data_IF_271210686195
#
_entry.id   IF_271210686195
#
_cell.length_a   1.000
_cell.length_b   1.000
_cell.length_c   1.000
_cell.angle_alpha   90.00
_cell.angle_beta   90.00
_cell.angle_gamma   90.00
#
_symmetry.space_group_name_H-M   'P 1'
#
loop_
_entity.id
_entity.type
_entity.pdbx_description
1 polymer ?
#
# COMPACT_ATOMS: atom_id res chain seq x y z
N UNK A 1 -6.39 -3.06 -15.06
CA UNK A 1 -6.94 -1.56 -14.54
C UNK A 1 -5.67 -0.73 -15.19
N UNK A 2 -6.20 0.81 -15.56
CA UNK A 2 -6.12 1.61 -16.28
C UNK A 2 -5.79 2.35 -14.95
N UNK A 3 -4.27 2.33 -14.57
CA UNK A 3 -4.32 3.61 -13.36
C UNK A 3 -3.46 5.55 -14.19
N UNK A 4 -3.37 5.07 -15.37
CA UNK A 4 -2.84 6.08 -16.25
C UNK A 4 -3.57 6.76 -16.42
N UNK A 5 -5.05 6.27 -17.14
CA UNK A 5 -6.35 7.30 -17.54
C UNK A 5 -6.22 8.57 -17.98
N UNK A 6 -6.62 9.58 -17.63
CA UNK A 6 -6.59 11.08 -18.60
C UNK A 6 -5.35 11.28 -18.66
N UNK A 7 -4.18 10.54 -17.80
CA UNK A 7 -2.68 10.92 -18.46
C UNK A 7 -2.23 9.96 -19.02
N UNK A 8 -2.51 8.52 -19.84
CA UNK A 8 -1.62 7.71 -20.43
C UNK A 8 -1.35 8.01 -21.61
N UNK A 9 -2.47 8.71 -22.53
CA UNK A 9 -1.98 9.83 -23.71
C UNK A 9 -1.47 11.00 -24.12
N UNK A 10 -1.27 11.45 -22.90
CA UNK A 10 -0.92 13.15 -23.56
C UNK A 10 0.65 12.98 -22.41
N UNK A 11 1.26 14.30 -23.19
CA UNK A 11 2.77 14.03 -22.29
C UNK A 11 2.69 14.93 -21.28
N UNK A 12 1.72 14.49 -20.14
CA UNK A 12 2.03 14.73 -18.55
C UNK A 12 2.42 13.95 -17.56
N UNK A 13 3.28 14.40 -16.91
CA UNK A 13 4.17 13.64 -16.42
C UNK A 13 3.85 12.83 -15.60
N UNK A 14 3.41 11.37 -14.99
CA UNK A 14 2.69 10.83 -13.73
C UNK A 14 3.68 11.14 -12.72
N UNK A 15 2.59 11.97 -11.42
CA UNK A 15 2.83 12.18 -10.23
C UNK A 15 3.81 11.12 -9.32
N UNK A 16 3.79 10.03 -9.98
CA UNK A 16 4.09 8.95 -8.79
C UNK A 16 5.31 9.12 -7.78
N UNK A 17 6.33 9.50 -8.38
CA UNK A 17 7.69 9.95 -7.65
C UNK A 17 7.41 11.03 -7.10
N UNK A 18 6.64 12.12 -7.51
CA UNK A 18 6.38 13.20 -6.62
C UNK A 18 5.36 12.37 -5.12
N UNK A 19 3.95 11.90 -5.44
CA UNK A 19 3.59 10.79 -4.01
C UNK A 19 4.21 9.76 -3.40
N UNK A 20 5.35 9.21 -3.77
CA UNK A 20 6.26 9.04 -3.05
C UNK A 20 6.86 9.83 -2.42
N UNK A 21 7.75 10.77 -2.95
CA UNK A 21 8.28 11.97 -1.92
C UNK A 21 7.67 12.57 -0.94
N UNK A 22 5.92 12.64 -1.25
CA UNK A 22 5.37 13.66 -0.09
C UNK A 22 5.15 12.55 0.95
N UNK A 23 4.85 11.55 0.32
CA UNK A 23 4.42 10.25 1.53
C UNK A 23 5.84 10.45 2.43
N UNK A 24 7.34 9.83 1.99
CA UNK A 24 7.97 10.05 2.99
C UNK A 24 8.35 11.56 3.47
N UNK A 25 7.95 12.75 3.62
CA UNK A 25 8.05 14.04 3.90
C UNK A 25 6.57 13.95 4.96
N UNK A 26 6.19 13.37 5.05
CA UNK A 26 4.71 12.90 6.03
C UNK A 26 3.58 14.07 5.17
N UNK A 27 3.53 14.11 4.11
CA UNK A 27 2.40 14.70 2.90
C UNK A 27 1.35 13.26 2.88
N UNK A 28 0.45 13.07 3.36
CA UNK A 28 -0.57 12.16 2.81
C UNK A 28 -0.71 12.44 0.94
N UNK A 29 -0.34 11.23 0.43
CA UNK A 29 -0.60 11.52 -0.87
C UNK A 29 -1.35 10.01 -1.82
N UNK A 30 -2.34 10.12 -2.53
CA UNK A 30 -2.93 9.02 -2.82
C UNK A 30 -3.03 9.02 -4.00
N UNK A 31 -3.07 7.44 -4.81
CA UNK A 31 -3.02 7.65 -6.66
C UNK A 31 -4.29 7.59 -6.70
N UNK A 32 -5.22 7.94 -8.68
CA UNK A 32 -6.35 7.52 -8.84
C UNK A 32 -7.87 7.90 -8.14
N UNK A 33 -7.20 9.17 -7.29
CA UNK A 33 -8.55 9.95 -6.48
C UNK A 33 -9.17 9.18 -5.46
N UNK A 34 -8.47 7.94 -5.34
CA UNK A 34 -9.14 7.18 -3.93
C UNK A 34 -9.15 7.69 -2.98
N UNK A 35 -10.15 7.24 -2.35
CA UNK A 35 -10.65 8.50 -0.89
C UNK A 35 -10.59 7.46 0.09
N UNK A 36 -10.80 6.27 0.21
CA UNK A 36 -9.95 5.09 1.01
C UNK A 36 -8.51 5.39 1.49
N UNK A 37 -8.26 5.49 0.66
CA UNK A 37 -6.34 5.06 0.00
C UNK A 37 -5.80 6.48 0.66
N UNK A 38 -6.51 7.56 0.66
CA UNK A 38 -5.89 8.99 1.08
C UNK A 38 -6.14 8.97 2.55
N UNK A 39 -7.55 8.55 2.64
CA UNK A 39 -7.96 8.41 4.63
C UNK A 39 -6.86 7.34 5.40
N UNK A 40 -6.42 6.40 5.01
CA UNK A 40 -5.36 4.87 5.44
C UNK A 40 -4.45 6.03 5.56
N UNK A 41 -3.62 6.74 4.40
CA UNK A 41 -2.48 7.38 4.47
C UNK A 41 -2.49 8.45 5.99
N UNK A 42 -3.74 9.25 5.93
CA UNK A 42 -3.15 9.85 6.99
C UNK A 42 -3.18 9.15 8.35
N UNK A 43 -4.22 7.97 8.25
CA UNK A 43 -4.48 7.36 9.62
C UNK A 43 -3.10 6.89 10.04
N UNK A 44 -2.20 6.15 8.90
CA UNK A 44 -0.86 5.57 9.14
C UNK A 44 -0.15 6.48 9.67
N UNK A 45 0.14 7.71 8.94
CA UNK A 45 1.50 8.42 8.79
C UNK A 45 1.00 9.00 10.62
N UNK A 46 0.14 10.02 11.00
CA UNK A 46 -0.41 10.27 12.15
C UNK A 46 -1.03 9.29 13.29
N UNK A 47 -1.20 8.10 13.31
CA UNK A 47 -0.58 7.22 14.73
C UNK A 47 0.15 6.64 14.36
N UNK A 48 1.14 6.75 13.37
CA UNK A 48 2.33 5.66 13.49
C UNK A 48 3.47 6.19 12.77
N UNK A 49 3.84 7.43 13.10
CA UNK A 49 5.10 8.39 12.18
C UNK A 49 5.54 7.73 11.19
N UNK A 50 5.01 7.06 10.03
CA UNK A 50 5.60 6.22 9.01
C UNK A 50 4.50 6.27 8.29
N UNK A 51 5.40 6.65 6.75
CA UNK A 51 4.45 6.26 5.66
C UNK A 51 3.94 4.85 5.55
N UNK A 52 2.96 5.03 4.23
CA UNK A 52 2.68 3.74 3.99
C UNK A 52 2.30 3.50 2.73
N UNK A 53 2.40 2.32 2.16
CA UNK A 53 2.66 1.96 0.44
C UNK A 53 1.50 1.80 0.21
N UNK A 54 0.67 2.39 -1.04
CA UNK A 54 -0.64 2.10 -1.49
C UNK A 54 -0.19 0.79 -2.41
N UNK A 55 -1.06 0.04 -2.49
CA UNK A 55 -0.64 -1.11 -3.11
C UNK A 55 -2.15 -2.03 -3.50
N UNK A 56 -1.93 -2.37 -5.12
CA UNK A 56 -2.83 -3.82 -5.49
C UNK A 56 -2.63 -4.79 -5.11
N UNK A 57 -3.93 -5.20 -4.74
CA UNK A 57 -3.37 -6.94 -4.13
C UNK A 57 -3.79 -8.05 -5.47
N UNK A 58 -2.55 -8.53 -5.72
CA UNK A 58 -2.50 -9.56 -6.89
C UNK A 58 -2.41 -11.47 -5.74
N UNK A 59 -3.20 -11.93 -5.83
CA UNK A 59 -3.02 -13.04 -5.03
C UNK A 59 -2.26 -13.99 -5.74
N UNK A 60 -1.01 -14.83 -4.96
CA UNK A 60 -0.23 -15.59 -5.47
C UNK A 60 -0.63 -17.30 -4.83
N UNK A 61 -1.16 -17.63 -5.43
CA UNK A 61 -1.83 -19.06 -5.40
C UNK A 61 -0.66 -20.25 -5.25
N UNK A 62 0.41 -20.09 -5.44
CA UNK A 62 1.67 -20.95 -5.80
C UNK A 62 2.12 -21.28 -4.25
N UNK A 63 2.32 -20.04 -3.11
CA UNK A 63 2.81 -20.27 -2.21
C UNK A 63 1.92 -19.59 -0.98
N UNK A 64 0.45 -19.74 -1.09
CA UNK A 64 -0.51 -18.74 -0.46
C UNK A 64 0.03 -17.40 -0.12
N UNK A 65 0.43 -16.10 -0.75
CA UNK A 65 1.11 -15.14 -0.39
C UNK A 65 0.08 -14.09 -1.01
N UNK A 66 0.49 -12.87 -0.85
CA UNK A 66 -0.20 -11.62 -1.33
C UNK A 66 0.70 -10.85 -2.41
N UNK A 67 0.64 -10.39 -3.39
CA UNK A 67 1.74 -9.49 -3.99
C UNK A 67 0.90 -8.05 -3.76
N UNK A 68 1.72 -7.15 -3.19
CA UNK A 68 1.16 -5.80 -3.19
C UNK A 68 2.12 -5.24 -4.53
N UNK A 69 1.49 -4.52 -5.65
CA UNK A 69 2.36 -4.02 -6.13
C UNK A 69 1.51 -2.30 -6.89
N UNK A 70 2.49 -1.67 -6.97
CA UNK A 70 2.36 0.00 -7.20
C UNK A 70 3.13 0.84 -7.40
N UNK A 71 3.38 1.86 -8.08
CA UNK A 71 4.37 3.00 -8.26
C UNK A 71 4.43 3.99 -7.56
N UNK A 72 3.55 4.34 -5.98
CA UNK A 72 4.38 5.68 -5.86
C UNK A 72 4.48 5.04 -4.10
N UNK A 73 5.27 3.97 -4.48
CA UNK A 73 6.10 3.58 -2.71
C UNK A 73 6.98 4.50 -2.33
N UNK A 74 6.86 4.80 -1.23
CA UNK A 74 7.92 5.57 -0.55
C UNK A 74 9.45 4.83 -0.06
N UNK A 75 10.00 5.89 0.51
CA UNK A 75 11.66 5.05 0.12
C UNK A 75 12.12 4.96 1.90
N UNK A 76 11.14 5.94 3.07
CA UNK A 76 11.39 5.95 4.10
C UNK A 76 10.38 4.96 4.83
N UNK A 77 10.47 3.71 4.54
CA UNK A 77 9.71 2.65 5.56
C UNK A 77 9.75 2.75 6.93
N UNK A 78 10.81 3.00 7.48
CA UNK A 78 11.27 2.56 9.14
C UNK A 78 10.39 3.53 9.78
N UNK A 79 9.94 5.06 9.09
CA UNK A 79 9.78 6.27 9.31
C UNK A 79 10.32 6.92 9.36
N UNK A 80 10.01 8.76 9.32
CA UNK A 80 10.05 9.79 8.63
C UNK A 80 11.70 10.22 9.07
N UNK A 81 11.52 9.96 9.73
CA UNK A 81 13.18 9.99 11.22
C UNK A 81 13.79 9.36 10.33
N UNK A 82 13.79 8.30 10.39
CA UNK A 82 14.27 7.10 9.29
C UNK A 82 15.13 7.11 8.41
N UNK A 83 16.55 6.94 7.54
CA UNK A 83 16.77 6.51 6.47
C UNK A 83 15.75 5.60 5.22
N UNK A 84 15.97 6.12 3.78
CA UNK A 84 15.44 5.04 3.05
C UNK A 84 15.95 4.12 3.25
N UNK A 85 14.89 2.93 2.82
CA UNK A 85 15.09 1.38 2.36
C UNK A 85 15.89 1.72 0.89
N UNK A 86 17.23 0.77 0.81
CA UNK A 86 17.45 0.71 -0.35
C UNK A 86 16.34 0.73 -1.78
N UNK A 87 16.72 2.09 -2.95
CA UNK A 87 15.80 1.67 -3.77
C UNK A 87 16.90 2.22 -5.01
N UNK A 88 15.88 1.81 -6.42
CA UNK A 88 16.52 1.80 -7.64
C UNK A 88 15.62 3.21 -8.14
N UNK A 89 16.18 3.91 -9.25
CA UNK A 89 15.17 4.55 -9.96
C UNK A 89 15.07 4.29 -11.53
N UNK A 90 13.74 3.72 -11.59
CA UNK A 90 13.41 3.25 -12.69
C UNK A 90 12.14 3.85 -13.58
N UNK A 91 11.97 3.39 -14.63
CA UNK A 91 10.91 4.36 -15.69
C UNK A 91 9.23 2.99 -15.00
N UNK A 92 8.32 4.01 -15.06
CA UNK A 92 7.19 3.63 -14.90
C UNK A 92 6.75 2.38 -15.88
N UNK A 93 5.79 1.55 -15.08
CA UNK A 93 5.55 0.33 -16.00
C UNK A 93 4.74 0.39 -17.58
N UNK A 94 4.46 1.64 -17.72
CA UNK A 94 3.89 2.12 -18.90
C UNK A 94 5.30 2.53 -19.86
N UNK A 95 6.47 2.13 -19.67
CA UNK A 95 7.70 2.84 -20.59
C UNK A 95 8.01 4.25 -20.87
N UNK A 96 6.97 5.48 -19.19
CA UNK A 96 7.61 6.49 -19.21
C UNK A 96 7.82 6.67 -17.89
N UNK A 97 7.90 8.26 -17.25
CA UNK A 97 8.35 9.24 -16.35
C UNK A 97 9.04 7.81 -14.97
N UNK A 98 10.12 8.81 -14.14
CA UNK A 98 10.86 7.90 -13.17
C UNK A 98 10.26 7.66 -11.99
N UNK A 99 10.29 6.41 -11.62
CA UNK A 99 9.58 5.91 -9.96
C UNK A 99 10.79 5.48 -9.31
N UNK A 100 10.54 5.58 -7.75
CA UNK A 100 11.04 4.69 -7.04
C UNK A 100 10.93 3.64 -6.83
N UNK A 101 11.79 2.16 -7.06
CA UNK A 101 11.89 1.03 -6.44
C UNK A 101 12.00 0.59 -5.49
N UNK A 102 11.45 1.05 -4.47
CA UNK A 102 11.84 0.68 -3.02
C UNK A 102 11.83 -0.76 -2.72
N UNK A 103 12.98 -1.34 -1.98
CA UNK A 103 13.31 -2.35 -2.02
C UNK A 103 12.80 -2.67 -0.44
N UNK A 104 11.59 -3.74 -0.20
CA UNK A 104 11.50 -4.08 0.98
C UNK A 104 12.37 -5.12 1.55
N UNK A 105 12.67 -4.90 3.04
CA UNK A 105 13.51 -5.83 4.25
C UNK A 105 12.68 -7.06 3.72
N UNK A 106 12.98 -8.18 3.46
CA UNK A 106 12.48 -9.39 3.56
C UNK A 106 12.48 -10.02 5.56
N UNK A 107 12.01 -10.83 6.04
CA UNK A 107 11.40 -11.06 6.94
C UNK A 107 10.69 -9.65 8.11
N UNK A 108 10.28 -8.48 7.28
CA UNK A 108 9.86 -7.57 7.70
C UNK A 108 8.42 -7.61 8.17
N UNK A 109 8.18 -7.10 9.34
CA UNK A 109 6.62 -7.21 9.73
C UNK A 109 5.71 -5.73 9.06
N UNK A 110 5.00 -6.61 8.52
CA UNK A 110 3.90 -5.80 7.94
C UNK A 110 2.70 -5.42 8.30
N UNK A 111 1.76 -4.12 8.79
CA UNK A 111 0.31 -4.06 8.26
C UNK A 111 0.35 -3.84 7.39
N UNK A 112 -1.30 -4.73 6.89
CA UNK A 112 -2.14 -4.55 6.09
C UNK A 112 -3.12 -3.70 6.33
N UNK A 113 -3.49 -2.24 5.70
CA UNK A 113 -4.75 -1.39 6.28
C UNK A 113 -5.53 -1.52 5.06
N UNK A 114 -6.25 -1.04 5.19
CA UNK A 114 -7.78 -0.86 3.74
C UNK A 114 -8.58 0.17 4.94
N UNK A 115 -9.25 0.91 4.41
CA UNK A 115 -10.02 2.03 4.85
C UNK A 115 -11.53 2.40 3.98
N UNK A 116 -12.13 1.53 4.14
CA UNK A 116 -13.83 1.50 3.79
C UNK A 116 -14.29 2.78 4.16
N UNK A 117 -14.76 3.62 2.98
CA UNK A 117 -15.34 4.99 3.81
C UNK A 117 -16.82 4.40 3.53
N UNK A 118 -17.47 5.30 4.85
CA UNK A 118 -19.42 4.27 4.51
C UNK A 118 -19.73 4.76 3.81
N UNK A 119 -19.87 5.48 2.84
CA UNK A 119 -20.20 6.23 1.39
C UNK A 119 -20.00 5.24 0.14
N UNK A 120 -19.14 4.95 0.32
CA UNK A 120 -18.74 3.92 -0.84
C UNK A 120 -19.24 2.20 -0.94
N UNK A 121 -19.10 1.94 0.75
CA UNK A 121 -19.82 0.34 0.75
C UNK A 121 -21.14 0.21 1.46
N UNK A 122 -21.52 2.02 1.51
CA UNK A 122 -23.24 1.46 1.33
C UNK A 122 -23.41 1.75 2.56
N UNK A 123 -22.44 1.46 4.06
CA UNK A 123 -22.79 0.97 5.27
C UNK A 123 -23.49 2.24 6.39
N UNK A 124 -23.51 2.10 7.37
CA UNK A 124 -24.10 3.52 8.37
C UNK A 124 -23.12 4.01 9.08
N UNK A 125 -21.55 2.83 9.05
CA UNK A 125 -20.18 3.60 9.70
C UNK A 125 -19.34 3.29 8.62
N UNK A 126 -17.97 3.55 8.53
CA UNK A 126 -16.90 3.47 7.23
C UNK A 126 -15.84 2.19 8.35
N UNK A 127 -14.94 1.55 7.42
CA UNK A 127 -14.82 0.46 8.04
C UNK A 127 -13.58 0.12 7.89
N UNK A 128 -12.52 -0.18 9.11
CA UNK A 128 -11.03 -1.16 8.92
C UNK A 128 -11.02 -2.53 8.23
N UNK A 129 -10.56 -2.58 7.09
CA UNK A 129 -9.41 -3.69 7.20
C UNK A 129 -8.30 -4.08 7.20
N UNK A 130 -8.21 -4.91 8.14
CA UNK A 130 -6.61 -5.03 9.12
C UNK A 130 -5.93 -6.70 8.61
N UNK A 131 -4.73 -6.61 8.13
CA UNK A 131 -4.07 -8.36 8.67
C UNK A 131 -2.61 -7.30 8.60
N UNK A 132 -2.32 -8.93 9.28
CA UNK A 132 -0.24 -8.56 9.33
C UNK A 132 0.07 -9.72 8.71
N UNK A 133 1.75 -9.63 8.07
CA UNK A 133 2.26 -10.34 8.03
C UNK A 133 3.76 -10.11 7.78
N UNK A 134 4.81 -11.06 6.84
CA UNK A 134 5.79 -10.76 6.95
C UNK A 134 6.22 -10.90 5.30
N UNK A 135 7.11 -9.76 5.05
CA UNK A 135 8.11 -9.62 3.56
C UNK A 135 8.49 -10.82 3.05
N UNK A 136 8.18 -11.77 2.17
CA UNK A 136 8.71 -12.69 1.93
C UNK A 136 9.99 -12.62 0.55
N UNK A 137 9.48 -11.39 -0.40
CA UNK A 137 10.21 -11.52 -1.08
C UNK A 137 10.11 -10.21 -2.40
N UNK A 138 10.98 -9.33 -2.97
CA UNK A 138 10.57 -8.02 -4.20
C UNK A 138 11.19 -8.78 -4.96
N UNK A 139 9.58 -8.81 -5.90
CA UNK A 139 9.32 -9.67 -7.31
C UNK A 139 10.14 -8.44 -8.58
N UNK A 140 10.54 -9.05 -9.25
CA UNK A 140 11.30 -8.19 -10.41
C UNK A 140 10.37 -7.92 -11.25
N UNK A 141 10.03 -6.67 -12.18
CA UNK A 141 8.97 -6.63 -13.18
C UNK A 141 10.10 -5.89 -14.58
N UNK A 142 10.55 -6.24 -15.43
CA UNK A 142 9.80 -7.61 -15.39
C UNK A 142 10.92 -8.91 -14.85
N UNK A 143 10.78 -10.29 -15.30
CA UNK A 143 9.76 -10.66 -16.03
C UNK A 143 8.24 -10.52 -15.21
N UNK A 144 7.76 -10.70 -14.45
CA UNK A 144 6.67 -10.54 -13.88
C UNK A 144 6.49 -9.38 -14.65
N UNK A 145 4.57 -9.33 -14.68
CA UNK A 145 3.77 -8.26 -14.80
C UNK A 145 3.60 -7.74 -13.59
N UNK A 146 3.06 -6.42 -14.02
CA UNK A 146 2.42 -5.40 -12.93
C UNK A 146 3.11 -4.24 -12.93
N UNK A 147 2.85 -3.41 -12.00
CA UNK A 147 3.97 -2.31 -10.94
C UNK A 147 5.24 -2.52 -10.75
N UNK A 148 6.40 -1.84 -10.69
CA UNK A 148 7.60 -1.71 -10.67
C UNK A 148 7.78 -2.04 -9.08
N UNK A 149 7.31 -1.39 -8.21
CA UNK A 149 7.16 -1.91 -6.74
C UNK A 149 6.51 -3.31 -6.84
N UNK A 150 6.76 -4.49 -6.49
CA UNK A 150 5.60 -5.29 -6.24
C UNK A 150 6.48 -6.76 -5.52
N UNK A 151 5.96 -6.30 -4.04
CA UNK A 151 6.37 -6.99 -2.64
C UNK A 151 5.54 -7.85 -2.19
N UNK A 152 5.61 -9.06 -1.89
CA UNK A 152 5.21 -10.33 -1.85
C UNK A 152 5.09 -10.21 -0.48
N UNK A 153 4.15 -10.58 0.23
CA UNK A 153 3.99 -11.03 1.67
C UNK A 153 3.18 -12.10 2.57
N UNK A 154 3.35 -12.90 3.37
CA UNK A 154 2.93 -13.61 4.01
C UNK A 154 2.03 -13.14 5.11
N UNK A 155 0.28 -13.36 4.89
CA UNK A 155 -0.42 -13.26 6.16
C UNK A 155 -0.21 -14.08 7.05
N UNK A 156 -0.59 -13.48 8.53
CA UNK A 156 -0.54 -14.71 9.74
C UNK A 156 -1.43 -15.30 9.73
N UNK A 157 -3.00 -15.18 9.14
CA UNK A 157 -3.92 -16.25 9.50
C UNK A 157 -3.46 -16.83 7.98
N UNK A 158 -4.74 -18.18 7.98
CA UNK A 158 -5.12 -18.64 7.02
C UNK A 158 -6.37 -18.23 5.96
N UNK A 159 -6.16 -17.19 5.81
CA UNK A 159 -6.94 -16.00 4.83
C UNK A 159 -6.95 -16.81 3.73
N UNK A 160 -7.58 -17.22 2.74
CA UNK A 160 -8.11 -17.59 1.60
C UNK A 160 -7.30 -16.26 0.34
N UNK A 161 -5.95 -16.64 -0.21
CA UNK A 161 -5.48 -14.78 -1.18
C UNK A 161 -6.54 -15.28 -1.99
N UNK A 162 -7.54 -15.77 -2.66
CA UNK A 162 -8.64 -15.55 -3.28
C UNK A 162 -9.70 -14.64 -3.34
N UNK A 163 -9.78 -14.93 -1.88
CA UNK A 163 -11.25 -14.15 -1.40
C UNK A 163 -10.57 -12.94 -0.43
N UNK A 164 -9.42 -13.06 -0.23
CA UNK A 164 -9.32 -11.66 0.41
C UNK A 164 -9.95 -10.08 -0.03
N UNK A 165 -10.49 -9.85 0.97
CA UNK A 165 -11.43 -8.85 0.69
C UNK A 165 -10.56 -7.26 0.65
N UNK A 166 -10.84 -6.39 -0.14
CA UNK A 166 -10.47 -4.75 -0.37
C UNK A 166 -9.92 -4.71 -1.32
N UNK A 167 -9.40 -3.22 -1.66
CA UNK A 167 -8.71 -3.26 -3.41
C UNK A 167 -7.34 -2.36 -2.93
N UNK A 168 -7.50 -1.02 -2.75
CA UNK A 168 -6.38 -0.02 -2.51
C UNK A 168 -5.77 0.20 -1.26
N UNK A 169 -4.89 -0.86 -1.10
CA UNK A 169 -4.65 -1.55 0.39
C UNK A 169 -3.39 -0.49 0.77
N UNK A 170 -2.92 -0.28 1.84
CA UNK A 170 -1.80 0.43 2.64
C UNK A 170 -0.91 -0.71 2.88
N UNK A 171 0.27 -1.13 2.33
CA UNK A 171 1.43 -1.75 3.30
C UNK A 171 1.82 -0.92 4.12
N UNK A 172 2.60 -1.38 5.35
CA UNK A 172 3.28 -0.56 6.30
C UNK A 172 3.78 -0.98 6.69
N UNK A 173 5.31 -0.84 7.27
CA UNK A 173 6.34 -1.54 8.17
C UNK A 173 5.49 -1.48 9.91
N UNK A 174 5.76 -2.70 10.85
CA UNK A 174 5.14 -3.06 11.50
C UNK A 174 3.96 -3.74 12.01
N UNK A 175 3.90 -4.43 13.21
CA UNK A 175 2.45 -4.88 13.51
C UNK A 175 1.54 -3.48 14.27
N UNK A 176 0.51 -3.25 14.06
CA UNK A 176 -0.12 -1.84 14.51
C UNK A 176 -1.73 -2.69 14.32
N UNK A 177 -1.99 -3.59 14.61
CA UNK A 177 -3.23 -4.29 13.80
C UNK A 177 -4.01 -3.69 15.60
N UNK A 178 -3.70 -4.13 16.62
CA UNK A 178 -4.29 -4.06 18.18
C UNK A 178 -4.83 -2.26 18.23
N UNK A 179 -3.53 -1.23 18.00
CA UNK A 179 -3.70 0.06 18.10
C UNK A 179 -4.91 0.42 16.78
N UNK A 180 -4.66 0.08 15.66
CA UNK A 180 -5.79 0.17 14.66
C UNK A 180 -7.24 -0.66 14.84
N UNK A 181 -7.30 -1.73 15.71
CA UNK A 181 -8.64 -2.16 16.75
C UNK A 181 -9.51 -0.99 17.21
N UNK A 182 -7.98 -0.28 18.62
CA UNK A 182 -8.73 0.56 19.33
C UNK A 182 -8.76 1.75 18.83
N UNK A 183 -8.33 2.03 17.63
CA UNK A 183 -8.18 3.16 16.77
C UNK A 183 -10.30 3.11 15.83
N UNK A 184 -10.06 2.14 15.50
CA UNK A 184 -11.83 1.98 15.04
C UNK A 184 -12.62 2.28 16.08
N UNK A 185 -12.31 1.18 17.00
CA UNK A 185 -13.73 1.73 18.22
C UNK A 185 -13.90 3.38 18.43
N UNK A 186 -12.27 3.56 18.74
CA UNK A 186 -12.18 4.90 19.15
C UNK A 186 -13.29 6.39 18.05
N UNK A 187 -12.93 5.82 17.27
CA UNK A 187 -13.70 6.55 16.16
C UNK A 187 -15.13 6.05 15.49
N UNK A 188 -15.74 5.12 15.82
CA UNK A 188 -16.94 3.92 15.69
C UNK A 188 -17.00 3.43 14.50
N UNK A 189 -16.03 3.44 13.98
CA UNK A 189 -15.67 2.71 12.87
C UNK A 189 -15.79 0.95 12.82
N UNK A 190 -16.22 0.12 11.98
CA UNK A 190 -16.22 -1.28 11.72
C UNK A 190 -14.84 -1.54 11.76
N UNK A 191 -14.33 -2.31 12.20
CA UNK A 191 -13.18 -3.34 12.17
C UNK A 191 -13.19 -4.73 12.18
N UNK A 192 -12.56 -5.20 10.83
CA UNK A 192 -12.33 -7.00 10.65
C UNK A 192 -10.60 -7.15 10.66
N UNK A 193 -10.84 -7.95 11.13
CA UNK A 193 -8.96 -8.08 11.40
C UNK A 193 -9.50 -9.70 10.08
N UNK A 194 -8.89 -9.51 8.83
CA UNK A 194 -8.84 -10.30 7.35
C UNK A 194 -7.53 -11.31 7.85
#
# INVERSE_FOLDING_TARGET
MDCLGALGKIDVSLPCISWSRMNDDGIPAACEADTGAIAAHIMVQYLFDRPGFQQDPVADTSDDTLIGAHCSCPTRLNGFGNPPEPFEQVHHHGDRDAVPRTIWKTGQRVTLLDFLPAHEIKAERSKLLISTGTVVENLNVPPSGGCVVSVKYKMDNQQDVLSYPGFHQLFFYGDYKSELKEFAQLCNFGAKVV
#
